data_IF_809944172138
#
_entry.id   IF_809944172138
#
_cell.length_a   1.000
_cell.length_b   1.000
_cell.length_c   1.000
_cell.angle_alpha   90.00
_cell.angle_beta   90.00
_cell.angle_gamma   90.00
#
_symmetry.space_group_name_H-M   'P 1'
#
loop_
_entity.id
_entity.type
_entity.pdbx_description
1 polymer ?
#
# COMPACT_ATOMS: atom_id res chain seq x y z
N UNK A 1 4.53 -0.04 -46.86
CA UNK A 1 3.40 -0.02 -45.14
C UNK A 1 3.78 -1.03 -44.39
N UNK A 2 4.09 -2.33 -44.38
CA UNK A 2 4.65 -2.73 -43.14
C UNK A 2 6.32 -2.19 -42.85
N UNK A 3 7.22 -2.11 -43.75
CA UNK A 3 8.27 -1.44 -43.27
C UNK A 3 8.31 -0.10 -42.33
N UNK A 4 7.15 0.46 -42.57
CA UNK A 4 6.69 1.79 -42.60
C UNK A 4 6.20 1.92 -40.32
N UNK A 5 5.52 0.57 -40.47
CA UNK A 5 5.02 -0.05 -39.08
C UNK A 5 6.12 -0.49 -38.02
N UNK A 6 7.39 -1.25 -38.76
CA UNK A 6 8.60 -1.64 -37.96
C UNK A 6 8.99 -0.47 -37.46
N UNK A 7 9.65 0.37 -38.51
CA UNK A 7 10.52 1.69 -38.38
C UNK A 7 9.76 2.44 -37.19
N UNK A 8 8.43 2.32 -37.20
CA UNK A 8 7.76 3.12 -36.18
C UNK A 8 7.86 2.67 -34.61
N UNK A 9 7.86 1.55 -34.81
CA UNK A 9 7.86 0.61 -33.86
C UNK A 9 9.74 0.39 -32.97
N UNK A 10 10.49 0.40 -34.11
CA UNK A 10 12.08 0.54 -33.53
C UNK A 10 12.26 2.26 -33.02
N UNK A 11 11.45 3.41 -33.66
CA UNK A 11 11.30 4.47 -33.40
C UNK A 11 11.16 4.97 -31.73
N UNK A 12 10.10 4.11 -31.04
CA UNK A 12 9.40 3.70 -30.45
C UNK A 12 10.19 3.12 -29.49
N UNK A 13 10.55 1.96 -29.68
CA UNK A 13 11.68 0.99 -28.70
C UNK A 13 12.68 2.06 -28.32
N UNK A 14 13.28 2.77 -29.45
CA UNK A 14 14.43 3.80 -28.98
C UNK A 14 13.92 5.03 -28.29
N UNK A 15 12.97 5.37 -28.58
CA UNK A 15 12.28 6.70 -27.77
C UNK A 15 11.93 6.41 -26.63
N UNK A 16 11.18 4.88 -26.10
CA UNK A 16 11.14 4.08 -24.65
C UNK A 16 12.71 4.02 -24.60
N UNK A 17 13.55 3.56 -25.01
CA UNK A 17 14.70 2.91 -24.26
C UNK A 17 15.84 4.48 -23.95
N UNK A 18 15.54 5.61 -24.18
CA UNK A 18 15.76 6.76 -24.10
C UNK A 18 15.40 7.49 -23.13
N UNK A 19 13.90 7.56 -23.17
CA UNK A 19 12.92 8.21 -21.82
C UNK A 19 13.37 7.16 -20.60
N UNK A 20 14.01 5.58 -20.63
CA UNK A 20 13.88 4.93 -19.69
C UNK A 20 14.94 5.30 -18.86
N UNK A 21 15.91 5.94 -19.71
CA UNK A 21 17.38 6.74 -18.58
C UNK A 21 17.00 7.17 -17.69
N UNK A 22 15.84 8.08 -17.60
CA UNK A 22 14.84 9.28 -16.55
C UNK A 22 14.01 8.77 -15.72
N UNK A 23 14.25 7.59 -15.43
CA UNK A 23 13.20 7.50 -14.14
C UNK A 23 13.90 7.94 -12.77
N UNK A 24 14.09 9.46 -12.83
CA UNK A 24 14.62 9.68 -11.35
C UNK A 24 13.54 9.53 -10.37
N UNK A 25 13.83 8.23 -9.63
CA UNK A 25 13.50 8.05 -8.08
C UNK A 25 13.93 9.16 -7.27
N UNK A 26 13.57 10.61 -7.34
CA UNK A 26 13.92 11.65 -6.41
C UNK A 26 13.12 11.13 -5.41
N UNK A 27 13.40 10.41 -4.51
CA UNK A 27 13.48 10.59 -3.13
C UNK A 27 14.16 11.72 -2.76
N UNK A 28 13.59 12.48 -1.98
CA UNK A 28 13.94 13.83 -1.45
C UNK A 28 15.38 14.03 -1.20
N UNK A 29 16.48 14.19 -1.45
CA UNK A 29 17.60 14.79 -0.98
C UNK A 29 17.72 15.57 0.29
N UNK A 30 17.43 14.80 1.16
CA UNK A 30 17.65 15.90 3.09
C UNK A 30 17.02 15.07 3.61
N UNK A 31 17.48 13.55 4.53
CA UNK A 31 17.06 13.22 5.71
C UNK A 31 18.06 13.55 6.26
N UNK A 32 18.47 14.35 6.79
CA UNK A 32 19.62 14.76 7.81
C UNK A 32 20.43 13.14 9.08
N UNK A 33 21.66 13.42 8.76
CA UNK A 33 22.23 12.44 8.97
C UNK A 33 22.28 12.09 10.48
N UNK A 34 21.80 12.36 11.22
CA UNK A 34 22.06 12.12 13.01
C UNK A 34 20.32 11.04 13.61
N UNK A 35 20.45 10.02 13.09
CA UNK A 35 19.56 9.52 14.38
C UNK A 35 20.14 7.97 14.22
N UNK A 36 20.91 8.15 15.28
CA UNK A 36 21.56 6.37 15.49
C UNK A 36 20.37 5.58 16.05
N UNK A 37 20.21 4.58 15.46
CA UNK A 37 19.53 3.66 16.02
C UNK A 37 20.14 2.91 17.22
N UNK A 38 19.21 3.56 18.51
CA UNK A 38 19.99 2.51 19.85
C UNK A 38 18.66 0.96 19.60
N UNK A 39 19.34 -0.22 19.98
CA UNK A 39 18.82 -1.11 19.80
C UNK A 39 17.79 -1.57 21.15
N UNK A 40 17.09 -2.47 20.69
CA UNK A 40 16.30 -3.10 21.82
C UNK A 40 16.70 -4.66 21.33
N UNK A 41 17.73 -5.17 22.37
CA UNK A 41 18.00 -6.61 22.35
C UNK A 41 16.85 -7.22 22.08
N UNK A 42 16.64 -8.41 21.85
CA UNK A 42 15.79 -9.43 22.31
C UNK A 42 16.46 -10.37 23.49
N UNK A 43 15.21 -10.26 24.39
CA UNK A 43 15.53 -11.63 25.24
C UNK A 43 13.62 -12.44 25.10
N UNK A 44 14.11 -13.83 25.19
CA UNK A 44 13.00 -14.73 25.33
C UNK A 44 12.20 -14.23 26.56
N UNK A 45 10.46 -14.75 26.87
CA UNK A 45 10.32 -15.09 28.09
C UNK A 45 10.45 -16.31 28.32
N UNK A 46 11.09 -16.83 29.56
CA UNK A 46 11.25 -18.12 30.02
C UNK A 46 9.99 -18.12 31.16
N UNK A 47 9.74 -18.96 30.79
CA UNK A 47 8.75 -19.73 32.31
C UNK A 47 9.03 -19.66 33.66
N UNK A 48 8.04 -19.41 34.71
CA UNK A 48 8.14 -19.54 35.54
C UNK A 48 7.30 -20.80 36.28
N UNK A 49 7.83 -21.53 36.87
CA UNK A 49 7.28 -23.01 37.52
C UNK A 49 5.91 -22.48 38.71
N UNK A 50 5.13 -23.10 38.94
CA UNK A 50 4.37 -22.79 39.99
C UNK A 50 5.34 -24.05 41.09
N UNK A 51 5.37 -23.20 42.35
CA UNK A 51 5.41 -24.01 43.23
C UNK A 51 5.02 -23.75 45.50
N UNK A 52 3.97 -24.19 45.67
CA UNK A 52 3.54 -24.36 46.98
C UNK A 52 4.61 -23.93 47.80
N UNK A 53 4.05 -23.23 48.96
CA UNK A 53 3.82 -23.80 50.77
C UNK A 53 3.27 -22.36 51.27
N UNK A 54 2.37 -23.00 51.90
CA UNK A 54 2.01 -22.65 53.57
C UNK A 54 2.35 -21.11 54.49
N UNK A 55 0.98 -21.04 55.32
CA UNK A 55 1.04 -19.86 56.21
C UNK A 55 -0.50 -19.00 56.72
N UNK A 56 -1.31 -20.02 57.58
CA UNK A 56 -2.57 -19.69 57.99
C UNK A 56 -2.02 -18.22 59.58
N UNK A 57 -2.98 -17.70 59.51
CA UNK A 57 -3.68 -17.24 60.89
C UNK A 57 -5.01 -15.96 60.54
N UNK A 58 -5.93 -15.89 60.68
CA UNK A 58 -6.95 -15.51 61.22
C UNK A 58 -6.78 -14.38 62.47
N UNK A 59 -8.30 -13.72 61.70
CA UNK A 59 -8.92 -13.34 62.64
C UNK A 59 -8.77 -11.61 63.23
N UNK A 60 -9.90 -10.58 63.48
CA UNK A 60 -11.00 -10.75 63.48
C UNK A 60 -11.39 -8.81 63.52
N UNK A 61 -12.56 -8.32 63.25
CA UNK A 61 -13.55 -7.28 63.79
C UNK A 61 -13.07 -6.08 63.63
N UNK A 62 -13.86 -5.21 63.44
CA UNK A 62 -14.33 -3.98 64.29
C UNK A 62 -14.05 -2.79 63.16
N UNK A 63 -15.49 -2.08 63.30
CA UNK A 63 -15.85 -0.83 62.31
C UNK A 63 -15.72 0.83 63.10
N UNK A 64 -15.74 1.87 62.54
CA UNK A 64 -15.39 3.37 62.93
C UNK A 64 -14.40 4.10 62.16
N UNK A 65 -14.83 5.23 61.28
CA UNK A 65 -15.80 6.16 61.14
C UNK A 65 -15.20 7.36 60.58
N UNK A 66 -16.11 8.33 59.93
CA UNK A 66 -16.32 9.10 59.93
C UNK A 66 -15.18 10.15 58.66
N UNK A 67 -15.25 10.21 57.22
CA UNK A 67 -15.28 11.45 56.37
C UNK A 67 -14.08 12.40 56.76
N UNK A 68 -13.12 12.43 55.87
CA UNK A 68 -12.48 13.60 55.34
C UNK A 68 -12.64 13.44 53.70
N UNK A 69 -12.71 14.38 53.52
CA UNK A 69 -12.71 14.94 51.27
C UNK A 69 -11.05 15.10 51.18
N UNK A 70 -10.73 14.46 49.72
CA UNK A 70 -9.84 14.80 49.38
C UNK A 70 -10.25 14.31 48.09
N UNK A 71 -9.74 15.43 47.38
CA UNK A 71 -9.68 15.68 45.64
C UNK A 71 -9.01 15.04 44.92
N UNK A 72 -9.14 14.24 44.36
CA UNK A 72 -8.28 13.14 43.50
C UNK A 72 -8.20 13.46 42.07
N UNK A 73 -7.36 13.98 41.33
CA UNK A 73 -6.70 14.45 40.19
C UNK A 73 -6.52 13.25 39.91
N UNK A 74 -7.51 12.82 38.91
CA UNK A 74 -7.09 11.54 37.81
C UNK A 74 -6.65 12.19 36.86
N UNK A 75 -5.44 11.42 36.95
CA UNK A 75 -3.89 11.64 36.10
C UNK A 75 -4.26 10.25 34.65
N UNK A 76 -4.87 10.87 34.18
CA UNK A 76 -5.41 10.20 32.70
C UNK A 76 -4.11 9.77 31.99
N UNK A 77 -3.24 8.81 32.77
CA UNK A 77 -2.25 7.95 31.73
C UNK A 77 -2.44 7.92 30.67
N UNK A 78 -1.84 9.25 30.19
CA UNK A 78 -1.60 9.14 28.01
C UNK A 78 -0.76 7.87 27.92
N UNK A 79 -1.49 7.06 27.04
CA UNK A 79 -0.58 6.03 26.32
C UNK A 79 0.78 6.82 25.46
N UNK A 80 1.50 6.14 25.48
CA UNK A 80 2.67 7.20 24.93
C UNK A 80 2.22 7.14 23.28
N UNK A 81 2.90 8.66 22.92
CA UNK A 81 2.82 8.62 21.61
C UNK A 81 4.16 8.13 21.22
N UNK A 82 3.57 7.12 20.63
CA UNK A 82 4.46 6.07 20.05
C UNK A 82 4.85 7.05 18.40
N UNK A 83 5.73 7.92 18.47
CA UNK A 83 5.96 8.02 17.05
C UNK A 83 6.99 7.26 16.07
N UNK A 84 6.85 6.04 16.34
CA UNK A 84 7.32 5.20 14.83
C UNK A 84 7.43 5.80 13.55
N UNK A 85 8.32 6.37 13.30
CA UNK A 85 8.02 6.60 11.92
C UNK A 85 8.44 5.83 11.20
N UNK A 86 7.65 5.16 10.67
CA UNK A 86 8.12 3.81 9.47
C UNK A 86 9.26 4.26 8.86
N UNK A 87 10.36 3.22 8.29
CA UNK A 87 10.95 3.31 7.10
C UNK A 87 10.17 3.79 6.05
N UNK A 88 10.22 5.00 5.04
CA UNK A 88 9.58 4.86 3.84
C UNK A 88 10.09 3.88 3.00
N UNK A 89 11.12 3.14 3.24
CA UNK A 89 10.79 1.90 2.42
C UNK A 89 10.23 0.51 2.92
N UNK A 90 9.42 0.20 3.66
CA UNK A 90 8.35 -0.28 4.39
C UNK A 90 7.21 0.42 3.76
N UNK A 91 6.43 -0.24 2.73
CA UNK A 91 5.48 0.21 1.55
C UNK A 91 4.23 -0.57 1.94
N UNK A 92 2.90 0.18 2.09
CA UNK A 92 1.71 -0.87 2.43
C UNK A 92 0.90 -0.70 1.10
N UNK A 93 0.40 -1.44 0.15
CA UNK A 93 -0.47 -1.53 -1.06
C UNK A 93 -1.67 -1.51 0.09
N UNK A 94 -2.66 -0.92 -0.08
CA UNK A 94 -4.10 -1.43 0.30
C UNK A 94 -4.80 -1.54 -0.80
N UNK A 95 -5.61 -2.63 -0.77
CA UNK A 95 -6.32 -3.38 -2.14
C UNK A 95 -7.66 -3.46 -1.51
N UNK A 96 -8.57 -3.86 -2.12
CA UNK A 96 -10.14 -4.20 -2.30
C UNK A 96 -10.00 -5.70 -1.73
N UNK A 97 -9.69 -6.84 -2.91
CA UNK A 97 -10.24 -7.82 -3.25
C UNK A 97 -8.69 -8.38 -4.37
N UNK A 98 -8.92 -9.65 -3.47
CA UNK A 98 -7.70 -10.74 -4.31
C UNK A 98 -7.93 -10.27 -5.76
N UNK A 99 -6.72 -9.53 -6.85
CA UNK A 99 -6.34 -9.61 -8.29
C UNK A 99 -5.76 -8.09 -8.22
N UNK A 100 -6.51 -7.42 -7.27
CA UNK A 100 -6.52 -5.72 -7.46
C UNK A 100 -4.81 -5.41 -7.28
N UNK A 101 -3.77 -6.31 -7.04
CA UNK A 101 -2.89 -6.17 -6.54
C UNK A 101 -2.11 -6.16 -8.34
N UNK A 102 -2.09 -6.98 -8.86
CA UNK A 102 -1.77 -7.53 -10.14
C UNK A 102 -1.60 -6.29 -10.99
N UNK A 103 -3.62 -6.65 -11.02
CA UNK A 103 -4.77 -6.02 -12.23
C UNK A 103 -4.28 -4.38 -12.05
N UNK A 104 -3.68 -3.91 -10.74
CA UNK A 104 -4.04 -2.46 -10.92
C UNK A 104 -2.71 -1.84 -10.65
N UNK A 105 -1.73 -2.63 -10.09
CA UNK A 105 -0.66 -2.37 -9.23
C UNK A 105 1.03 -2.74 -9.91
N UNK A 106 0.37 -3.79 -10.90
CA UNK A 106 2.04 -4.36 -11.46
C UNK A 106 2.83 -3.68 -11.44
N UNK A 107 2.95 -2.30 -12.39
CA UNK A 107 3.84 -1.42 -12.65
C UNK A 107 4.94 -0.96 -11.15
N UNK A 108 3.69 -0.82 -10.60
CA UNK A 108 4.42 0.04 -9.03
C UNK A 108 5.26 -1.17 -8.40
N UNK A 109 4.49 -2.42 -8.38
CA UNK A 109 4.97 -3.63 -7.91
C UNK A 109 6.46 -3.80 -7.75
N UNK A 110 6.41 -4.30 -9.48
CA UNK A 110 7.65 -4.40 -10.21
C UNK A 110 8.93 -3.67 -9.69
N UNK A 111 8.63 -2.08 -10.27
CA UNK A 111 9.63 -1.21 -9.51
C UNK A 111 9.82 -0.99 -8.72
N UNK A 112 9.08 -1.44 -7.52
CA UNK A 112 9.74 -1.50 -5.83
C UNK A 112 10.83 -2.71 -5.84
N UNK A 113 9.83 -3.84 -6.73
CA UNK A 113 11.15 -5.00 -6.26
C UNK A 113 12.45 -4.98 -6.91
N UNK A 114 12.52 -4.10 -8.01
CA UNK A 114 13.83 -3.74 -8.55
C UNK A 114 14.71 -2.67 -7.63
N UNK A 115 13.61 -1.63 -7.19
CA UNK A 115 14.49 -0.62 -6.26
C UNK A 115 15.77 -1.08 -5.73
N UNK A 116 16.45 -0.82 -5.25
CA UNK A 116 17.83 -0.88 -4.26
C UNK A 116 18.14 0.59 -3.98
N UNK A 117 18.63 0.39 -2.62
CA UNK A 117 19.84 1.78 -2.35
C UNK A 117 20.65 1.60 -3.12
N UNK A 118 20.93 3.44 -3.15
CA UNK A 118 22.45 3.48 -4.28
C UNK A 118 23.70 3.55 -3.44
N UNK A 119 23.42 3.68 -2.05
CA UNK A 119 24.17 3.26 -0.92
C UNK A 119 24.63 2.25 -0.70
N UNK A 120 25.88 1.70 -0.77
CA UNK A 120 26.20 0.14 -0.83
C UNK A 120 26.52 -0.25 0.91
N UNK A 121 26.30 0.69 1.64
CA UNK A 121 26.85 1.33 2.89
C UNK A 121 25.46 0.56 3.96
N UNK A 122 23.92 0.83 3.10
CA UNK A 122 23.26 0.93 3.81
C UNK A 122 22.46 -0.64 4.35
N UNK A 123 22.41 -0.55 5.31
CA UNK A 123 21.58 -1.79 6.41
C UNK A 123 20.03 -2.52 5.82
N UNK A 124 19.49 -1.44 4.83
CA UNK A 124 18.21 -1.68 4.64
C UNK A 124 17.95 -1.52 2.92
N UNK A 125 19.01 -2.31 2.23
CA UNK A 125 19.21 -1.87 0.95
C UNK A 125 18.03 -1.80 -0.23
N UNK A 126 16.73 -3.22 0.14
CA UNK A 126 15.79 -2.67 -0.25
C UNK A 126 14.09 -1.98 0.14
N UNK A 127 13.63 -2.01 -0.67
CA UNK A 127 11.68 -1.65 -0.06
C UNK A 127 11.57 -3.09 0.34
N UNK A 128 10.56 -3.01 1.10
CA UNK A 128 9.72 -4.15 1.48
C UNK A 128 8.63 -3.59 1.84
N UNK A 129 7.44 -4.79 0.78
CA UNK A 129 6.41 -4.26 0.31
C UNK A 129 5.54 -5.18 1.27
N UNK A 130 4.75 -4.69 1.80
CA UNK A 130 2.96 -5.29 2.26
C UNK A 130 2.24 -4.71 1.82
N UNK A 131 1.02 -5.69 2.05
CA UNK A 131 -0.06 -6.04 1.01
C UNK A 131 -1.25 -6.06 2.44
N UNK A 132 -2.10 -5.40 2.30
CA UNK A 132 -3.50 -5.55 2.88
C UNK A 132 -4.79 -5.26 2.18
N UNK A 133 -5.24 -6.54 2.03
CA UNK A 133 -6.44 -7.03 1.15
C UNK A 133 -7.51 -6.67 2.04
N UNK A 134 -8.83 -5.81 1.81
CA UNK A 134 -9.85 -5.47 2.84
C UNK A 134 -10.87 -6.94 2.67
N UNK A 135 -10.60 -7.68 1.99
CA UNK A 135 -12.00 -8.76 2.11
C UNK A 135 -10.98 -10.08 1.18
N UNK A 136 -11.80 -10.97 1.45
CA UNK A 136 -11.78 -12.40 0.92
C UNK A 136 -11.74 -12.96 -0.48
N UNK A 137 -12.33 -11.95 -0.84
CA UNK A 137 -13.19 -11.78 -2.39
C UNK A 137 -13.93 -12.38 -2.66
N UNK A 138 -14.82 -12.91 -1.76
CA UNK A 138 -15.49 -13.97 -1.62
C UNK A 138 -17.26 -14.00 -2.38
N UNK A 139 -17.27 -12.97 -3.26
CA UNK A 139 -18.99 -12.90 -3.93
C UNK A 139 -19.26 -13.89 -4.70
N UNK A 140 -18.41 -14.87 -5.62
CA UNK A 140 -18.76 -15.95 -6.20
C UNK A 140 -18.78 -17.14 -4.90
N UNK A 141 -18.55 -16.95 -3.93
CA UNK A 141 -18.26 -17.93 -2.99
C UNK A 141 -17.02 -18.48 -3.24
N UNK A 142 -15.87 -18.42 -3.70
CA UNK A 142 -14.61 -18.70 -4.06
C UNK A 142 -13.63 -17.93 -2.93
N UNK A 143 -13.17 -17.29 -1.39
CA UNK A 143 -12.67 -17.07 -1.02
C UNK A 143 -11.71 -17.27 -0.23
N UNK A 144 -11.89 -18.89 -0.16
CA UNK A 144 -10.75 -19.86 0.33
C UNK A 144 -9.97 -19.89 -0.86
N UNK A 145 -10.01 -20.21 -2.04
CA UNK A 145 -9.10 -20.00 -3.56
C UNK A 145 -8.75 -18.63 -3.82
N UNK A 146 -9.36 -17.61 -3.20
CA UNK A 146 -8.92 -16.53 -3.92
C UNK A 146 -7.76 -15.84 -2.98
N UNK A 147 -8.08 -16.50 -1.74
CA UNK A 147 -6.35 -15.98 -0.70
C UNK A 147 -5.12 -16.81 -1.06
N UNK A 148 -5.75 -17.84 -1.80
CA UNK A 148 -4.60 -18.64 -2.10
C UNK A 148 -3.65 -18.38 -3.11
N UNK A 149 -4.60 -18.08 -4.35
CA UNK A 149 -4.49 -17.18 -5.26
C UNK A 149 -3.27 -15.83 -5.55
N UNK A 150 -4.27 -14.94 -4.47
CA UNK A 150 -3.23 -13.67 -4.05
C UNK A 150 -2.19 -13.98 -3.60
N UNK A 151 -1.65 -14.88 -2.08
CA UNK A 151 -0.56 -15.35 -1.77
C UNK A 151 0.44 -15.53 -2.99
N UNK A 152 0.14 -16.47 -3.92
CA UNK A 152 0.97 -16.66 -5.22
C UNK A 152 0.93 -15.68 -6.09
N UNK A 153 0.16 -14.86 -6.22
CA UNK A 153 0.29 -13.53 -6.80
C UNK A 153 1.61 -12.55 -6.68
N UNK A 154 1.24 -12.38 -5.23
CA UNK A 154 2.28 -11.91 -4.10
C UNK A 154 3.82 -12.32 -4.15
N UNK A 155 3.58 -13.14 -4.38
CA UNK A 155 4.94 -13.79 -4.42
C UNK A 155 5.96 -13.65 -5.81
N UNK A 156 5.25 -13.65 -6.83
CA UNK A 156 5.99 -13.08 -8.30
C UNK A 156 6.50 -11.36 -8.36
N UNK A 157 5.73 -11.07 -7.41
CA UNK A 157 6.80 -9.76 -6.98
C UNK A 157 7.57 -9.92 -6.20
N UNK A 158 7.96 -11.01 -4.90
CA UNK A 158 9.28 -10.60 -4.46
C UNK A 158 8.53 -10.42 -3.06
N UNK A 159 7.08 -10.57 -2.83
CA UNK A 159 6.12 -10.36 -1.29
C UNK A 159 6.28 -11.56 -0.64
N UNK A 160 7.05 -11.37 0.79
CA UNK A 160 6.78 -12.24 1.45
C UNK A 160 5.45 -12.69 2.08
N UNK A 161 5.16 -13.81 2.54
CA UNK A 161 3.56 -14.09 2.84
C UNK A 161 3.31 -13.56 4.29
N UNK A 162 3.94 -13.36 4.88
CA UNK A 162 4.06 -12.95 6.78
C UNK A 162 3.65 -11.43 6.13
N UNK A 163 3.86 -10.63 5.21
CA UNK A 163 3.66 -9.62 4.38
C UNK A 163 2.45 -9.33 3.91
N UNK A 164 1.50 -10.32 3.74
CA UNK A 164 0.17 -9.95 3.21
C UNK A 164 -1.14 -10.09 4.47
N UNK A 165 -1.53 -9.60 4.81
CA UNK A 165 -2.96 -9.47 5.75
C UNK A 165 -4.03 -9.59 4.87
N UNK A 166 -5.22 -10.38 5.15
CA UNK A 166 -5.92 -10.74 4.36
C UNK A 166 -7.17 -10.47 5.28
N UNK A 167 -8.05 -10.01 5.35
CA UNK A 167 -9.29 -9.28 6.25
C UNK A 167 -10.14 -9.88 5.69
N UNK A 168 -10.71 -11.20 6.46
CA UNK A 168 -12.21 -11.87 6.85
C UNK A 168 -13.09 -11.33 8.18
N UNK A 169 -13.62 -9.80 7.54
CA UNK A 169 -14.89 -9.59 8.20
C UNK A 169 -16.27 -9.23 7.62
N UNK A 170 -17.51 -10.05 8.01
CA UNK A 170 -18.66 -9.85 7.62
C UNK A 170 -19.25 -8.77 7.32
N UNK A 171 -18.49 -7.50 7.83
CA UNK A 171 -18.79 -6.03 7.87
C UNK A 171 -18.02 -5.47 6.61
N UNK A 172 -17.08 -6.20 5.73
CA UNK A 172 -16.69 -5.90 5.06
C UNK A 172 -16.58 -7.05 3.51
N UNK A 173 -17.80 -7.04 3.27
CA UNK A 173 -18.36 -8.09 2.32
C UNK A 173 -18.14 -7.81 1.08
N UNK A 174 -17.44 -8.64 0.14
CA UNK A 174 -16.74 -8.78 -1.40
C UNK A 174 -18.39 -8.37 -2.00
N UNK A 175 -18.76 -7.29 -2.08
CA UNK A 175 -20.51 -7.10 -2.90
C UNK A 175 -20.42 -5.67 -3.06
N UNK A 176 -20.39 -5.75 -4.63
CA UNK A 176 -20.61 -4.26 -5.28
C UNK A 176 -21.46 -3.06 -4.82
N UNK A 177 -22.87 -4.03 -4.06
CA UNK A 177 -23.60 -3.43 -3.69
C UNK A 177 -23.67 -2.78 -2.62
N UNK A 178 -22.52 -2.98 -1.51
CA UNK A 178 -23.09 -2.54 -0.39
C UNK A 178 -21.59 -1.52 -0.14
N UNK A 179 -21.97 -0.61 0.98
CA UNK A 179 -21.01 -0.20 1.34
C UNK A 179 -20.08 -0.09 2.16
N UNK A 180 -18.80 -0.02 2.21
CA UNK A 180 -17.42 -0.33 3.63
C UNK A 180 -17.98 0.87 4.98
N UNK A 181 -17.81 0.62 5.87
CA UNK A 181 -17.59 1.30 6.75
C UNK A 181 -16.07 1.89 7.02
N UNK A 182 -15.94 3.30 6.28
CA UNK A 182 -14.95 3.94 6.52
C UNK A 182 -14.14 4.06 7.88
N UNK A 183 -14.96 4.21 8.84
CA UNK A 183 -14.31 4.31 10.05
C UNK A 183 -13.62 3.07 10.52
N UNK A 184 -14.15 1.68 10.28
CA UNK A 184 -13.45 0.19 10.14
C UNK A 184 -12.55 0.29 9.38
N UNK A 185 -12.65 0.75 8.08
CA UNK A 185 -11.76 0.19 6.91
C UNK A 185 -10.54 1.36 7.69
N UNK A 186 -10.37 2.30 8.34
CA UNK A 186 -9.77 3.33 8.51
C UNK A 186 -8.73 2.34 9.50
N UNK A 187 -9.31 2.10 10.81
CA UNK A 187 -8.80 1.77 11.86
C UNK A 187 -8.19 0.17 11.67
N UNK A 188 -8.58 -0.60 10.48
CA UNK A 188 -7.56 -1.61 10.10
C UNK A 188 -6.35 -1.22 9.34
N UNK A 189 -6.63 -0.38 8.41
CA UNK A 189 -5.46 0.28 8.20
C UNK A 189 -4.24 0.81 8.98
N UNK A 190 -4.75 1.80 9.89
CA UNK A 190 -4.28 2.24 11.13
C UNK A 190 -3.77 1.01 11.85
N UNK A 191 -4.21 0.34 12.27
CA UNK A 191 -3.66 -0.83 13.21
C UNK A 191 -2.78 -1.38 12.23
N UNK A 192 -2.61 -1.72 10.87
CA UNK A 192 -1.67 -2.61 10.03
C UNK A 192 -0.30 -1.64 10.44
N UNK A 193 -0.16 -0.12 9.50
CA UNK A 193 0.01 0.64 9.61
C UNK A 193 1.27 0.75 10.92
N UNK A 194 0.95 0.68 11.86
CA UNK A 194 1.19 0.99 12.88
C UNK A 194 2.29 -0.57 14.08
N UNK A 195 1.05 -1.48 13.49
CA UNK A 195 2.13 -3.11 13.92
C UNK A 195 3.00 -3.41 12.79
N UNK A 196 3.05 -3.16 12.00
CA UNK A 196 4.16 -3.09 10.59
C UNK A 196 5.44 -2.03 10.67
N UNK A 197 5.32 -0.94 11.44
CA UNK A 197 6.37 0.07 10.81
C UNK A 197 6.31 0.63 9.50
N UNK A 198 4.70 0.91 8.89
CA UNK A 198 4.82 0.91 8.00
C UNK A 198 5.39 2.76 7.38
N UNK A 199 5.84 3.15 6.32
CA UNK A 199 6.31 4.41 5.72
C UNK A 199 5.64 4.92 4.64
N UNK A 200 4.92 4.33 4.06
CA UNK A 200 4.36 5.11 2.73
C UNK A 200 3.19 4.00 2.58
N UNK A 201 2.11 4.91 1.96
CA UNK A 201 0.61 4.04 1.62
C UNK A 201 0.37 4.14 0.25
N UNK A 202 0.22 2.88 -0.25
CA UNK A 202 -0.38 2.88 -1.87
C UNK A 202 -1.92 2.49 -1.98
N UNK A 203 -2.67 2.95 -2.79
CA UNK A 203 -4.02 2.88 -2.68
C UNK A 203 -4.96 3.30 -3.84
N UNK A 204 -6.10 3.22 -4.21
CA UNK A 204 -7.06 3.49 -5.33
C UNK A 204 -7.70 5.28 -5.08
N UNK A 205 -8.04 5.66 -6.04
CA UNK A 205 -8.14 7.08 -6.21
C UNK A 205 -9.92 7.53 -5.57
N UNK A 206 -10.05 8.39 -5.59
CA UNK A 206 -11.74 8.93 -5.59
C UNK A 206 -12.66 7.78 -6.43
N UNK A 207 -11.83 7.51 -7.57
CA UNK A 207 -13.20 7.25 -8.69
C UNK A 207 -12.94 5.52 -8.71
N UNK A 208 -11.72 4.98 -7.68
CA UNK A 208 -11.72 3.27 -7.49
C UNK A 208 -11.69 2.58 -9.16
N UNK A 209 -10.91 3.30 -10.06
CA UNK A 209 -10.83 2.85 -11.32
C UNK A 209 -11.69 2.65 -12.11
N UNK A 210 -12.68 1.76 -12.06
CA UNK A 210 -14.10 1.94 -12.52
C UNK A 210 -15.84 2.37 -11.76
N UNK A 211 -15.40 3.07 -10.57
CA UNK A 211 -16.65 3.22 -9.68
C UNK A 211 -16.77 2.11 -8.82
N UNK A 212 -15.50 1.60 -8.35
CA UNK A 212 -16.03 0.10 -7.47
C UNK A 212 -16.26 0.66 -6.02
N UNK A 213 -16.98 0.40 -5.35
CA UNK A 213 -17.68 1.08 -4.32
C UNK A 213 -16.17 0.41 -3.23
N UNK A 214 -16.02 -0.39 -3.27
CA UNK A 214 -14.59 -1.12 -2.06
C UNK A 214 -13.62 -0.36 -2.57
N UNK A 215 -13.71 0.00 -3.82
CA UNK A 215 -12.35 0.71 -3.98
C UNK A 215 -12.47 2.06 -3.32
N UNK A 216 -13.23 2.85 -3.48
CA UNK A 216 -13.83 3.88 -2.95
C UNK A 216 -13.61 4.03 -1.34
N UNK A 217 -14.12 2.99 -1.01
CA UNK A 217 -14.23 3.01 0.40
C UNK A 217 -13.01 2.55 0.88
N UNK A 218 -11.82 2.13 0.49
CA UNK A 218 -10.35 2.19 0.38
C UNK A 218 -9.76 3.49 0.82
N UNK A 219 -9.55 4.17 -0.17
CA UNK A 219 -9.57 5.61 -0.70
C UNK A 219 -10.20 6.36 0.53
N UNK A 220 -11.18 6.59 0.93
CA UNK A 220 -11.90 7.68 1.68
C UNK A 220 -11.41 6.55 3.38
N UNK A 221 -11.14 5.21 3.43
CA UNK A 221 -10.39 4.83 4.98
C UNK A 221 -8.95 5.52 4.73
N UNK A 222 -8.63 5.86 3.85
CA UNK A 222 -6.62 5.87 3.88
C UNK A 222 -6.98 7.76 4.36
N UNK A 223 -7.91 8.35 3.98
CA UNK A 223 -8.07 9.80 4.23
C UNK A 223 -8.54 10.03 5.56
N UNK A 224 -9.32 9.23 5.94
CA UNK A 224 -9.74 9.28 7.59
C UNK A 224 -8.70 8.98 7.87
N UNK A 225 -7.78 8.07 8.08
CA UNK A 225 -6.95 7.68 9.17
C UNK A 225 -6.10 8.77 9.14
N UNK A 226 -5.50 9.11 7.87
CA UNK A 226 -5.02 10.33 7.45
C UNK A 226 -5.34 11.64 8.42
N UNK A 227 -6.21 12.06 8.38
CA UNK A 227 -7.07 13.50 9.12
C UNK A 227 -7.36 12.89 10.12
N UNK A 228 -7.72 11.68 10.95
CA UNK A 228 -8.46 11.70 11.98
C UNK A 228 -7.66 10.74 13.05
N UNK A 229 -6.36 9.96 12.46
CA UNK A 229 -5.29 9.03 13.13
C UNK A 229 -4.93 10.24 14.77
N UNK A 230 -4.84 9.88 15.87
CA UNK A 230 -3.99 10.02 17.38
C UNK A 230 -3.13 9.44 17.19
N UNK A 231 -2.69 8.80 16.30
CA UNK A 231 -1.25 7.53 16.26
C UNK A 231 -0.34 7.99 15.48
N UNK A 232 -1.01 8.30 14.08
CA UNK A 232 -0.20 8.78 12.82
C UNK A 232 -0.43 10.34 12.89
N UNK A 233 1.08 10.71 12.29
CA UNK A 233 0.56 12.01 12.45
C UNK A 233 0.75 12.29 10.72
N UNK A 234 -0.42 11.97 9.72
CA UNK A 234 -0.28 12.54 8.45
C UNK A 234 1.17 13.02 7.92
N UNK A 235 1.80 14.20 8.00
CA UNK A 235 3.09 14.72 7.56
C UNK A 235 3.80 13.46 7.33
N UNK A 236 3.90 13.00 8.16
CA UNK A 236 4.98 11.14 7.82
C UNK A 236 5.09 10.14 7.38
N UNK A 237 3.86 9.94 6.84
CA UNK A 237 3.18 8.81 6.06
C UNK A 237 2.67 9.22 5.10
N UNK A 238 3.75 9.75 3.86
CA UNK A 238 3.50 10.08 2.41
C UNK A 238 2.40 8.93 1.87
N UNK A 239 1.11 8.73 1.32
CA UNK A 239 0.34 8.32 0.93
C UNK A 239 0.00 8.76 -0.55
N UNK A 240 -0.08 7.52 -1.67
CA UNK A 240 -0.64 7.79 -2.51
C UNK A 240 -1.59 6.74 -3.25
N UNK A 241 -2.36 7.83 -4.21
CA UNK A 241 -4.07 7.14 -4.98
C UNK A 241 -3.41 7.49 -6.68
N UNK A 242 -3.87 6.08 -7.11
CA UNK A 242 -3.85 5.22 -8.28
C UNK A 242 -4.41 6.19 -9.51
N UNK A 243 -4.25 6.53 -9.89
CA UNK A 243 -4.96 7.98 -11.08
C UNK A 243 -6.06 7.00 -11.76
N UNK A 244 -7.28 6.75 -11.48
CA UNK A 244 -8.25 6.85 -12.55
C UNK A 244 -8.53 7.09 -13.97
N UNK A 245 -8.35 6.33 -14.94
CA UNK A 245 -8.29 6.97 -16.15
C UNK A 245 -10.10 6.25 -16.90
N UNK A 246 -10.31 7.27 -18.15
CA UNK A 246 -11.08 6.73 -18.92
C UNK A 246 -10.96 5.61 -19.89
N UNK A 247 -12.30 5.22 -19.98
CA UNK A 247 -12.28 3.34 -20.16
C UNK A 247 -10.98 3.49 -21.90
N UNK A 248 -11.17 4.55 -22.72
CA UNK A 248 -10.55 5.03 -23.50
C UNK A 248 -8.96 4.45 -23.52
N UNK A 249 -8.38 5.38 -22.40
CA UNK A 249 -7.07 5.81 -21.82
C UNK A 249 -7.14 4.43 -21.31
N UNK A 250 -8.20 3.59 -20.78
CA UNK A 250 -7.50 2.50 -20.18
C UNK A 250 -6.86 1.06 -21.07
N UNK A 251 -7.49 1.06 -22.06
CA UNK A 251 -7.49 0.16 -23.02
C UNK A 251 -6.30 0.84 -24.13
N UNK A 252 -5.82 1.70 -24.10
CA UNK A 252 -5.00 2.45 -25.23
C UNK A 252 -3.42 2.27 -24.77
N UNK A 253 -3.08 1.44 -24.06
CA UNK A 253 -2.20 0.82 -23.77
C UNK A 253 -0.64 1.13 -23.90
N UNK A 254 0.21 1.15 -24.87
CA UNK A 254 0.97 2.25 -24.67
C UNK A 254 1.40 3.39 -25.07
N UNK A 255 -0.05 3.36 -25.98
CA UNK A 255 -0.23 5.01 -26.78
C UNK A 255 -1.07 5.52 -26.03
N UNK A 256 -1.13 5.26 -24.25
CA UNK A 256 -1.54 6.63 -23.57
C UNK A 256 -0.23 7.00 -22.66
N UNK A 257 0.96 6.07 -22.89
CA UNK A 257 2.38 6.73 -22.53
C UNK A 257 2.43 8.41 -23.25
N UNK A 258 1.89 8.36 -24.53
CA UNK A 258 2.01 10.00 -24.98
C UNK A 258 1.02 10.60 -24.21
N UNK A 259 0.14 10.34 -24.22
CA UNK A 259 -0.60 11.36 -23.14
C UNK A 259 -0.66 11.66 -21.67
N UNK A 260 -0.29 10.19 -21.24
CA UNK A 260 0.45 10.72 -19.68
C UNK A 260 1.89 11.28 -19.71
N UNK A 261 2.36 11.43 -20.99
CA UNK A 261 3.63 12.35 -21.05
C UNK A 261 3.19 13.53 -21.22
N UNK A 262 2.04 13.38 -21.89
CA UNK A 262 1.55 14.87 -22.28
C UNK A 262 0.68 15.82 -21.53
N UNK A 263 0.27 15.05 -20.44
CA UNK A 263 -0.33 15.54 -19.53
C UNK A 263 0.62 15.63 -18.64
N UNK A 264 1.78 15.32 -18.19
CA UNK A 264 2.73 15.55 -17.54
C UNK A 264 4.00 17.15 -18.13
N UNK A 265 3.63 17.25 -19.65
CA UNK A 265 4.36 18.48 -20.75
C UNK A 265 3.68 18.95 -21.20
N UNK A 266 2.41 19.59 -20.62
CA UNK A 266 1.31 20.67 -20.73
C UNK A 266 2.77 22.11 -20.77
N UNK A 267 2.73 22.92 -21.82
CA UNK A 267 4.03 23.25 -21.60
C UNK A 267 3.49 24.58 -21.16
N UNK A 268 1.67 25.34 -21.41
CA UNK A 268 2.17 26.72 -20.02
C UNK A 268 2.25 26.52 -18.69
N UNK A 269 2.40 25.04 -18.14
CA UNK A 269 2.60 25.03 -16.44
C UNK A 269 4.24 24.47 -16.66
N UNK A 270 4.79 24.55 -17.54
CA UNK A 270 6.30 24.10 -17.83
C UNK A 270 6.84 25.27 -17.94
N UNK A 271 6.90 26.39 -18.45
CA UNK A 271 7.41 27.83 -18.72
C UNK A 271 7.59 28.47 -17.86
N UNK A 272 7.03 28.11 -16.15
CA UNK A 272 6.81 28.63 -15.20
C UNK A 272 7.69 27.75 -14.02
N UNK A 273 8.95 26.55 -14.89
CA UNK A 273 9.79 25.83 -14.09
C UNK A 273 9.04 24.87 -13.15
N UNK A 274 7.81 24.47 -12.78
CA UNK A 274 7.01 23.92 -11.32
C UNK A 274 6.41 22.70 -11.68
N UNK A 275 7.25 21.42 -12.19
CA UNK A 275 6.26 20.07 -12.37
C UNK A 275 7.60 19.28 -12.63
N UNK A 276 8.75 18.90 -11.20
CA UNK A 276 8.96 18.76 -10.62
C UNK A 276 8.47 18.56 -8.89
N UNK A 277 6.77 18.07 -8.86
CA UNK A 277 6.52 18.13 -7.46
C UNK A 277 6.38 17.14 -6.72
N UNK A 278 6.76 17.31 -5.26
CA UNK A 278 6.24 15.60 -4.66
C UNK A 278 5.15 15.15 -4.66
N UNK A 279 4.04 15.56 -5.73
CA UNK A 279 2.61 15.38 -5.37
C UNK A 279 2.32 14.55 -6.44
N UNK A 280 3.38 13.97 -7.48
CA UNK A 280 2.95 13.18 -8.32
C UNK A 280 4.33 11.94 -8.70
N UNK A 281 3.66 10.89 -8.88
CA UNK A 281 4.11 9.68 -9.07
C UNK A 281 4.25 8.90 -10.76
N UNK A 282 5.11 8.87 -11.32
CA UNK A 282 4.88 7.45 -12.88
C UNK A 282 5.90 6.61 -12.62
N UNK A 283 5.05 5.33 -12.63
CA UNK A 283 5.94 4.28 -12.86
C UNK A 283 5.22 3.59 -14.29
N UNK A 284 6.55 3.04 -15.20
CA UNK A 284 6.41 2.64 -16.58
C UNK A 284 7.19 1.38 -16.39
N UNK A 285 6.62 0.48 -16.71
CA UNK A 285 7.21 -1.04 -16.46
C UNK A 285 7.82 -1.05 -17.75
N UNK A 286 9.04 -1.92 -17.80
CA UNK A 286 10.06 -2.68 -18.70
C UNK A 286 8.91 -3.96 -19.47
N UNK A 287 9.14 -3.89 -20.48
CA UNK A 287 8.68 -5.38 -21.19
C UNK A 287 9.11 -6.31 -19.62
N UNK A 288 9.71 -6.95 -19.34
CA UNK A 288 9.99 -8.00 -18.57
C UNK A 288 9.07 -8.08 -17.11
N UNK A 289 8.84 -6.34 -16.53
CA UNK A 289 8.22 -6.12 -15.47
C UNK A 289 6.43 -6.35 -16.23
N UNK A 290 6.05 -6.02 -17.47
CA UNK A 290 4.71 -6.50 -18.31
C UNK A 290 4.77 -8.40 -18.16
N UNK A 291 5.29 -8.85 -18.27
CA UNK A 291 5.37 -10.38 -18.25
C UNK A 291 5.20 -10.81 -16.76
N UNK A 292 6.09 -10.53 -16.20
CA UNK A 292 5.90 -10.68 -14.69
C UNK A 292 4.32 -10.33 -14.56
N UNK A 293 3.74 -8.91 -14.52
CA UNK A 293 2.73 -8.50 -13.31
C UNK A 293 1.37 -9.36 -14.63
N UNK A 294 1.77 -9.94 -15.64
CA UNK A 294 0.62 -10.73 -16.27
C UNK A 294 1.12 -12.45 -16.20
N UNK A 295 2.12 -12.69 -15.66
CA UNK A 295 2.01 -13.98 -14.98
C UNK A 295 1.49 -13.83 -13.47
N UNK A 296 1.30 -12.88 -13.07
CA UNK A 296 0.85 -13.10 -11.49
C UNK A 296 -0.42 -12.83 -11.80
N UNK A 297 -1.35 -12.24 -12.83
CA UNK A 297 -2.84 -12.01 -12.74
C UNK A 297 -3.18 -13.91 -13.55
N UNK A 298 -2.28 -14.41 -13.94
CA UNK A 298 -2.66 -16.16 -14.06
C UNK A 298 -2.44 -16.30 -12.47
N UNK A 299 -1.97 -16.15 -11.89
CA UNK A 299 -2.43 -17.08 -10.48
C UNK A 299 -3.51 -17.08 -10.08
N UNK A 300 -4.71 -15.80 -10.57
CA UNK A 300 -5.79 -15.87 -10.07
C UNK A 300 -6.65 -16.60 -11.19
N UNK A 301 -6.23 -17.71 -11.01
CA UNK A 301 -7.28 -19.14 -11.87
C UNK A 301 -8.28 -18.79 -11.85
N UNK A 302 -9.22 -18.55 -10.62
CA UNK A 302 -10.70 -18.71 -10.62
C UNK A 302 -11.20 -17.18 -10.66
N UNK A 303 -10.35 -16.78 -11.02
CA UNK A 303 -11.22 -15.18 -11.44
C UNK A 303 -10.75 -14.79 -13.40
N UNK A 304 -10.52 -15.41 -14.28
CA UNK A 304 -9.96 -15.60 -15.34
C UNK A 304 -11.17 -15.92 -16.65
N UNK A 305 -11.81 -14.85 -16.33
CA UNK A 305 -13.17 -15.32 -17.62
C UNK A 305 -12.27 -14.56 -18.36
N UNK A 306 -13.27 -14.70 -19.32
CA UNK A 306 -12.35 -14.58 -21.24
C UNK A 306 -12.46 -12.76 -21.39
N UNK A 307 -12.78 -11.74 -20.54
CA UNK A 307 -12.57 -10.32 -20.69
C UNK A 307 -11.56 -9.89 -19.70
N UNK A 308 -11.11 -11.01 -19.17
CA UNK A 308 -9.81 -10.67 -18.20
C UNK A 308 -8.36 -10.66 -19.22
N UNK A 309 -8.21 -11.91 -19.89
CA UNK A 309 -7.23 -11.52 -20.96
C UNK A 309 -7.35 -10.19 -21.99
N UNK A 310 -8.54 -9.50 -22.41
CA UNK A 310 -8.51 -8.64 -22.90
C UNK A 310 -7.64 -7.55 -21.77
N UNK A 311 -8.27 -7.15 -20.58
CA UNK A 311 -7.05 -6.21 -19.76
C UNK A 311 -5.89 -6.65 -19.49
N UNK A 312 -5.28 -7.79 -19.49
CA UNK A 312 -4.47 -8.02 -19.18
C UNK A 312 -3.63 -7.81 -20.89
N UNK A 313 -3.86 -7.77 -21.95
CA UNK A 313 -3.17 -7.60 -23.14
C UNK A 313 -3.15 -6.04 -23.37
N UNK A 314 -4.38 -5.44 -23.16
CA UNK A 314 -4.76 -4.06 -23.65
C UNK A 314 -4.76 -2.71 -22.61
N UNK A 315 -5.20 -3.29 -21.65
CA UNK A 315 -4.82 -2.24 -20.32
C UNK A 315 -3.49 -1.44 -20.02
N UNK A 316 -3.87 -0.06 -19.88
CA UNK A 316 -2.74 0.56 -19.35
C UNK A 316 -2.23 0.11 -18.43
N UNK A 317 -2.75 0.33 -17.23
CA UNK A 317 -2.45 -0.35 -16.07
C UNK A 317 -1.68 -1.96 -15.53
N UNK A 318 -1.23 -3.07 -16.83
CA UNK A 318 -0.31 -3.15 -16.91
C UNK A 318 0.91 -3.09 -17.72
N UNK A 319 1.33 -1.71 -17.91
CA UNK A 319 2.03 -1.04 -18.39
C UNK A 319 2.45 0.09 -17.73
N UNK A 320 1.83 1.31 -16.65
CA UNK A 320 1.42 2.26 -16.69
C UNK A 320 0.90 2.23 -15.09
N UNK A 321 1.70 3.53 -14.31
CA UNK A 321 1.00 3.66 -12.89
C UNK A 321 1.37 4.87 -12.67
N UNK A 322 0.15 5.76 -12.85
CA UNK A 322 -0.16 7.40 -12.41
C UNK A 322 -0.43 7.39 -10.80
N UNK A 323 0.27 8.04 -10.01
CA UNK A 323 -0.30 8.40 -8.55
C UNK A 323 -0.12 9.84 -8.49
N UNK A 324 -1.13 10.25 -7.61
CA UNK A 324 -1.00 11.42 -7.18
C UNK A 324 -0.73 11.40 -5.70
N UNK A 325 -0.27 12.18 -4.84
CA UNK A 325 -0.21 12.31 -3.30
C UNK A 325 -1.56 12.84 -2.31
N UNK A 326 -2.15 11.75 -1.77
CA UNK A 326 -3.30 12.03 -0.68
C UNK A 326 -2.99 13.26 0.05
N UNK A 327 -3.78 14.14 -0.20
CA UNK A 327 -3.89 15.54 0.83
C UNK A 327 -4.79 15.45 1.68
#
# INVERSE_FOLDING_TARGET
MILGILGTLCALFAFISTCTYTALVFFPPRLSPNLIPVNPAARPLAAAAVDDTTGASTATDDAHDTTVSQRTTGDGEKAPLVTSTGSLRRVLLVIAHPDDECMFFGPLLTALQRWQSPDPTDPVPRVEVHVLCMSVGNFDKQGEVRQVELVRSCARFGIAKENIIIVDDPSLPDNPNKVWNIQLVARIIEKCVVDRGIGSIFTFDQRGVSGHMNHIAVNLGVQHMLGFSRRIKARSLPAYRLVSVGLLRKYASLFDTFFSLSVTSQPELANFGLVSSSEYLLFVAHWRDVIKAREAMYEHRSQMLWFRHLYIFFSRYMVINSFERVR
#
